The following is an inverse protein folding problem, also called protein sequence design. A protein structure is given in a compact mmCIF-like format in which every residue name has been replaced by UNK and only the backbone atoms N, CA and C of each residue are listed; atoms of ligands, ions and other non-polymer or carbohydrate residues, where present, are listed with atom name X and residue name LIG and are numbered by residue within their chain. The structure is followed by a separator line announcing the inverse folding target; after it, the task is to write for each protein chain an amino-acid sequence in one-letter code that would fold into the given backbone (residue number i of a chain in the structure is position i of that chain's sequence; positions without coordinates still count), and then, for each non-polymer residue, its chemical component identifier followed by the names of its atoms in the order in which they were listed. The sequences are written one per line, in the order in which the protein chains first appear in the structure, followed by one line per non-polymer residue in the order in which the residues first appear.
data_IF_177397947346
#
_entry.id   IF_177397947346
#
_cell.length_a   1.000
_cell.length_b   1.000
_cell.length_c   1.000
_cell.angle_alpha   90.00
_cell.angle_beta   90.00
_cell.angle_gamma   90.00
#
_symmetry.space_group_name_H-M   'P 1'
#
loop_
_entity.id
_entity.type
_entity.pdbx_description
1 polymer ?
#
# COMPACT_ATOMS: atom_id res chain seq x y z
N UNK A 1 -7.65 63.90 36.25
CA UNK A 1 -8.63 63.02 35.47
C UNK A 1 -7.84 62.46 34.47
N UNK A 2 -7.91 61.49 34.27
CA UNK A 2 -7.27 60.71 32.95
C UNK A 2 -8.64 60.45 32.06
N UNK A 3 -8.62 60.62 31.05
CA UNK A 3 -10.13 60.12 30.06
C UNK A 3 -9.53 59.32 29.56
N UNK A 4 -10.12 57.90 29.89
CA UNK A 4 -10.20 56.77 29.61
C UNK A 4 -11.10 56.44 27.79
N UNK A 5 -9.94 56.53 27.07
CA UNK A 5 -11.08 56.22 25.16
C UNK A 5 -11.53 54.78 25.16
N UNK A 6 -12.75 54.85 24.49
CA UNK A 6 -13.67 53.54 24.56
C UNK A 6 -12.71 52.35 23.11
N UNK A 7 -12.86 51.33 24.29
CA UNK A 7 -12.08 50.27 23.14
C UNK A 7 -13.15 50.08 22.00
N UNK A 8 -12.81 49.86 20.91
CA UNK A 8 -13.72 49.12 19.83
C UNK A 8 -13.41 47.16 20.31
N UNK A 9 -14.11 46.49 20.32
CA UNK A 9 -14.17 45.38 20.38
C UNK A 9 -14.43 44.61 19.06
N UNK A 10 -13.38 45.04 17.97
CA UNK A 10 -13.26 44.40 17.05
C UNK A 10 -13.56 42.94 16.86
N UNK A 11 -14.36 42.72 16.47
CA UNK A 11 -15.24 41.16 16.39
C UNK A 11 -13.76 40.26 15.17
N UNK A 12 -13.37 39.05 16.32
CA UNK A 12 -12.39 38.19 15.53
C UNK A 12 -13.18 37.17 14.27
N UNK A 13 -13.59 37.88 13.51
CA UNK A 13 -14.08 36.59 12.41
C UNK A 13 -13.32 35.49 12.91
N UNK A 14 -13.94 33.82 13.50
CA UNK A 14 -13.83 32.85 13.69
C UNK A 14 -13.06 32.33 11.99
N UNK A 15 -11.74 31.91 11.57
CA UNK A 15 -11.53 31.45 10.42
C UNK A 15 -12.55 30.29 10.66
N UNK A 16 -13.82 30.22 9.57
CA UNK A 16 -14.63 29.04 9.69
C UNK A 16 -13.84 27.60 9.35
N UNK A 17 -13.76 27.14 10.69
CA UNK A 17 -12.99 25.64 10.13
C UNK A 17 -13.05 24.46 8.94
N UNK A 18 -12.40 24.61 8.25
CA UNK A 18 -12.51 23.89 6.94
C UNK A 18 -13.20 21.96 7.85
N UNK A 19 -14.33 22.38 7.06
CA UNK A 19 -15.13 20.82 7.93
C UNK A 19 -14.26 19.93 7.49
N UNK A 20 -14.93 18.20 8.14
CA UNK A 20 -14.11 17.06 8.11
C UNK A 20 -14.22 16.58 6.70
N UNK A 21 -15.58 17.01 5.78
CA UNK A 21 -15.94 16.71 4.81
C UNK A 21 -14.96 17.28 3.36
N UNK A 22 -14.61 18.37 3.91
CA UNK A 22 -13.51 18.73 3.08
C UNK A 22 -11.81 17.78 3.05
N UNK A 23 -11.97 17.99 4.41
CA UNK A 23 -10.35 16.83 4.40
C UNK A 23 -10.55 15.74 3.65
N UNK A 24 -11.79 14.78 3.90
CA UNK A 24 -12.31 13.78 2.65
C UNK A 24 -12.17 13.58 1.65
N UNK A 25 -12.68 14.91 0.94
CA UNK A 25 -12.95 14.77 -0.23
C UNK A 25 -11.74 15.07 -0.86
N UNK A 26 -10.52 16.01 -0.04
CA UNK A 26 -9.18 16.28 -1.05
C UNK A 26 -8.07 14.50 -0.56
N UNK A 27 -8.35 14.19 0.30
CA UNK A 27 -7.63 12.33 0.40
C UNK A 27 -8.60 11.66 -0.48
N UNK A 28 -9.80 11.49 -0.60
CA UNK A 28 -10.08 10.54 -1.63
C UNK A 28 -10.12 11.41 -3.31
N UNK A 29 -9.92 12.59 -3.08
CA UNK A 29 -9.75 13.08 -4.48
C UNK A 29 -8.10 12.99 -4.87
N UNK A 30 -7.59 13.00 -3.93
CA UNK A 30 -5.91 12.41 -4.72
C UNK A 30 -5.75 10.48 -4.54
N UNK A 31 -6.53 10.08 -3.66
CA UNK A 31 -6.59 9.20 -4.40
C UNK A 31 -6.95 8.51 -5.41
N UNK A 32 -7.98 9.12 -6.19
CA UNK A 32 -8.47 8.88 -6.83
C UNK A 32 -7.75 9.47 -8.54
N UNK A 33 -7.26 10.42 -8.15
CA UNK A 33 -6.08 10.88 -8.66
C UNK A 33 -5.09 10.38 -9.29
N UNK A 34 -4.50 9.48 -8.18
CA UNK A 34 -3.45 8.68 -8.20
C UNK A 34 -3.61 7.36 -9.05
N UNK A 35 -5.00 7.25 -8.54
CA UNK A 35 -5.33 5.63 -9.01
C UNK A 35 -5.63 5.54 -10.65
N UNK A 36 -6.38 7.16 -11.02
CA UNK A 36 -6.50 7.48 -12.14
C UNK A 36 -5.21 7.45 -12.92
N UNK A 37 -4.43 8.38 -12.75
CA UNK A 37 -2.97 8.40 -13.04
C UNK A 37 -2.38 7.07 -13.65
N UNK A 38 -1.98 6.36 -12.48
CA UNK A 38 -1.92 4.95 -12.32
C UNK A 38 -2.60 4.10 -13.87
N UNK A 39 -4.12 4.36 -13.81
CA UNK A 39 -4.70 3.21 -14.84
C UNK A 39 -4.34 3.85 -16.26
N UNK A 40 -3.66 5.13 -16.32
CA UNK A 40 -3.51 5.72 -17.71
C UNK A 40 -1.92 5.59 -17.91
N UNK A 41 -1.03 5.05 -17.10
CA UNK A 41 0.55 4.21 -17.43
C UNK A 41 0.26 3.60 -18.00
N UNK A 42 1.07 4.18 -19.38
CA UNK A 42 1.44 2.90 -20.39
C UNK A 42 2.15 1.34 -19.32
N UNK A 43 1.55 0.14 -20.05
CA UNK A 43 2.23 -1.05 -19.20
C UNK A 43 3.70 -0.78 -19.57
N UNK A 44 4.43 -0.73 -18.28
CA UNK A 44 5.75 -0.56 -17.93
C UNK A 44 6.64 -2.03 -18.89
N UNK A 45 7.48 -2.09 -19.01
CA UNK A 45 8.24 -3.45 -19.88
C UNK A 45 7.91 -4.66 -19.18
N UNK A 46 7.46 -5.45 -18.81
CA UNK A 46 7.21 -6.82 -18.33
C UNK A 46 8.49 -7.52 -18.97
N UNK A 47 9.45 -7.63 -18.48
CA UNK A 47 10.39 -8.61 -19.02
C UNK A 47 9.70 -9.95 -19.08
N UNK A 48 10.16 -11.29 -20.37
CA UNK A 48 10.14 -12.65 -20.56
C UNK A 48 9.32 -13.25 -19.41
N UNK A 49 8.15 -14.29 -19.40
CA UNK A 49 7.58 -14.65 -18.47
C UNK A 49 8.23 -15.66 -17.74
N UNK A 50 9.01 -15.96 -16.44
CA UNK A 50 9.58 -16.88 -15.92
C UNK A 50 9.11 -18.01 -15.33
N UNK A 51 8.20 -18.49 -16.11
CA UNK A 51 7.25 -19.52 -15.77
C UNK A 51 7.00 -19.76 -13.92
N UNK A 52 7.05 -18.95 -13.44
CA UNK A 52 6.54 -19.00 -11.95
C UNK A 52 5.36 -18.47 -11.56
N UNK A 53 4.55 -18.25 -10.23
CA UNK A 53 3.40 -17.60 -9.94
C UNK A 53 3.64 -16.13 -10.89
N UNK A 54 2.43 -15.75 -11.14
CA UNK A 54 1.95 -14.56 -12.04
C UNK A 54 2.28 -13.30 -11.40
N UNK A 55 2.65 -13.10 -10.08
CA UNK A 55 2.90 -12.40 -9.15
C UNK A 55 4.46 -12.32 -9.20
N UNK A 56 4.95 -13.43 -9.18
CA UNK A 56 6.74 -13.66 -8.93
C UNK A 56 6.99 -13.25 -10.42
N UNK A 57 6.10 -13.73 -11.38
CA UNK A 57 6.72 -13.62 -12.81
C UNK A 57 7.05 -11.92 -13.14
N UNK A 58 5.84 -11.07 -12.53
CA UNK A 58 6.09 -9.82 -12.88
C UNK A 58 7.10 -9.07 -11.81
N UNK A 59 7.33 -9.48 -10.66
CA UNK A 59 8.29 -9.12 -10.02
C UNK A 59 10.08 -9.31 -10.39
N UNK A 60 9.77 -10.66 -11.33
CA UNK A 60 10.97 -11.01 -11.75
C UNK A 60 11.32 -10.79 -13.14
N UNK A 61 10.04 -10.58 -13.68
CA UNK A 61 10.12 -9.48 -15.05
C UNK A 61 11.01 -8.02 -15.28
N UNK A 62 12.04 -7.82 -16.01
CA UNK A 62 12.34 -6.31 -15.61
C UNK A 62 13.27 -6.04 -14.22
N UNK A 63 13.92 -7.07 -13.75
CA UNK A 63 15.07 -6.95 -12.65
C UNK A 63 15.91 -5.75 -12.92
N UNK A 64 15.93 -4.58 -11.90
CA UNK A 64 15.79 -4.83 -10.65
C UNK A 64 14.80 -4.07 -10.79
N UNK A 65 14.05 -3.54 -11.36
CA UNK A 65 13.21 -2.18 -11.38
C UNK A 65 11.59 -2.92 -10.88
N UNK A 66 11.03 -3.56 -11.13
CA UNK A 66 9.87 -4.09 -11.09
C UNK A 66 9.84 -4.38 -9.37
N UNK A 67 10.93 -5.18 -8.67
CA UNK A 67 10.82 -5.72 -7.49
C UNK A 67 10.97 -4.50 -6.73
N UNK A 68 11.92 -3.45 -6.81
CA UNK A 68 12.16 -2.32 -6.67
C UNK A 68 10.68 -1.45 -6.14
N UNK A 69 9.79 -1.13 -7.17
CA UNK A 69 8.53 -0.29 -7.16
C UNK A 69 7.74 -1.53 -7.02
N UNK A 70 7.32 -2.66 -7.27
CA UNK A 70 6.15 -3.47 -6.45
C UNK A 70 6.40 -3.79 -4.94
N UNK A 71 7.50 -3.76 -4.37
CA UNK A 71 7.89 -4.86 -3.25
C UNK A 71 8.94 -3.52 -2.42
N UNK A 72 9.94 -3.53 -3.07
CA UNK A 72 10.68 -2.69 -1.95
C UNK A 72 10.39 -1.50 -1.32
N UNK A 73 9.44 -0.98 -2.41
CA UNK A 73 9.74 0.50 -1.80
C UNK A 73 8.47 0.53 -1.29
N UNK A 74 6.84 -0.51 -1.36
CA UNK A 74 5.66 0.06 -0.10
C UNK A 74 6.42 -1.02 0.76
N UNK A 75 7.41 -2.19 1.01
CA UNK A 75 8.08 -2.19 2.36
C UNK A 75 8.77 -1.97 3.14
N UNK A 76 9.98 -1.16 2.63
CA UNK A 76 10.43 0.00 3.31
C UNK A 76 9.53 1.17 3.54
N UNK A 77 8.69 1.76 3.20
CA UNK A 77 8.09 2.52 3.55
C UNK A 77 7.32 1.84 4.45
N UNK A 78 6.09 0.77 4.49
CA UNK A 78 5.70 0.10 5.98
C UNK A 78 6.62 0.05 7.14
N UNK A 79 7.90 -0.63 7.03
CA UNK A 79 8.83 -1.08 8.15
C UNK A 79 9.08 0.62 8.33
N UNK A 80 9.38 1.52 8.18
CA UNK A 80 9.42 3.06 8.49
C UNK A 80 8.68 3.24 8.99
N UNK A 81 7.73 3.00 9.10
CA UNK A 81 6.33 3.54 9.52
C UNK A 81 6.44 2.79 11.18
N UNK A 82 6.65 1.61 10.64
CA UNK A 82 6.63 0.61 11.88
C UNK A 82 7.78 0.80 13.15
N UNK A 83 8.96 0.90 12.43
CA UNK A 83 10.23 1.10 13.11
C UNK A 83 9.82 2.66 14.02
N UNK A 84 9.35 3.28 13.37
CA UNK A 84 9.24 4.94 13.68
C UNK A 84 7.78 5.05 14.82
N UNK A 85 6.87 4.40 14.32
CA UNK A 85 5.66 3.80 15.49
C UNK A 85 6.12 3.56 16.76
N UNK A 86 7.13 2.04 16.83
CA UNK A 86 7.68 1.46 18.03
C UNK A 86 8.32 2.46 18.74
N UNK A 87 9.19 3.40 18.20
CA UNK A 87 9.61 4.42 18.63
C UNK A 87 8.77 5.32 19.58
N UNK A 88 8.10 5.74 18.63
CA UNK A 88 6.84 6.50 19.37
C UNK A 88 6.40 5.90 20.67
N UNK A 89 6.00 4.81 20.78
CA UNK A 89 5.21 4.03 21.49
C UNK A 89 6.27 3.74 23.02
N UNK A 90 7.41 3.41 22.47
CA UNK A 90 8.22 2.37 23.59
C UNK A 90 9.21 3.65 24.04
N UNK A 91 9.91 4.91 23.35
CA UNK A 91 10.18 6.06 23.95
C UNK A 91 9.59 7.49 23.48
N UNK A 92 8.80 7.50 24.23
CA UNK A 92 7.96 8.85 23.46
C UNK A 92 8.86 10.40 23.76
N UNK A 93 9.48 10.05 25.37
CA UNK A 93 10.85 11.24 25.55
C UNK A 93 12.10 11.37 24.00
N UNK A 94 12.50 10.22 23.61
CA UNK A 94 13.18 10.12 22.55
C UNK A 94 12.39 10.39 21.28
N UNK A 95 11.43 10.54 21.12
CA UNK A 95 10.38 10.97 20.04
C UNK A 95 10.65 11.95 19.79
N UNK A 96 11.43 12.81 19.20
CA UNK A 96 11.57 14.18 18.90
C UNK A 96 10.48 14.06 17.78
N UNK A 97 10.04 15.75 17.23
CA UNK A 97 9.30 16.35 16.28
C UNK A 97 9.55 15.22 15.10
N UNK A 98 10.96 15.80 14.59
CA UNK A 98 11.47 15.10 13.81
C UNK A 98 10.66 13.47 13.40
N UNK A 99 10.86 12.03 14.09
CA UNK A 99 10.62 10.94 13.97
C UNK A 99 8.85 11.13 14.31
N UNK A 100 8.69 11.82 14.82
CA UNK A 100 6.72 11.67 14.43
C UNK A 100 6.28 12.61 13.08
N UNK A 101 7.14 13.45 12.68
CA UNK A 101 7.59 13.96 11.06
C UNK A 101 7.32 13.02 10.56
N UNK A 102 8.32 12.37 9.94
CA UNK A 102 8.89 10.98 9.89
C UNK A 102 7.54 10.25 9.17
N UNK A 103 7.20 9.67 10.66
CA UNK A 103 6.23 8.48 10.67
C UNK A 103 4.50 8.92 9.71
N UNK A 104 4.79 10.23 10.41
CA UNK A 104 3.33 10.57 9.36
C UNK A 104 3.71 10.94 7.76
N UNK A 105 4.14 11.52 7.33
CA UNK A 105 4.75 11.82 6.07
C UNK A 105 4.80 10.41 5.14
N UNK A 106 6.21 9.77 5.97
CA UNK A 106 5.89 8.20 5.18
C UNK A 106 4.51 7.51 5.53
N UNK A 107 3.52 7.46 6.25
CA UNK A 107 2.60 6.74 6.30
C UNK A 107 1.27 7.47 5.79
N UNK A 108 1.36 8.93 5.41
CA UNK A 108 0.88 9.17 4.22
C UNK A 108 1.41 8.98 2.62
N UNK A 109 2.55 9.15 2.32
CA UNK A 109 3.00 8.90 1.26
C UNK A 109 2.81 7.23 0.73
N UNK A 110 3.05 6.09 1.86
CA UNK A 110 2.94 4.33 1.74
C UNK A 110 1.48 4.54 1.24
N UNK A 111 0.53 4.90 1.47
CA UNK A 111 -0.94 4.64 1.30
C UNK A 111 -1.32 4.64 -0.15
N UNK A 112 -1.09 6.10 0.02
CA UNK A 112 -0.96 6.79 -1.62
C UNK A 112 -0.48 5.82 -2.52
N UNK A 113 1.35 5.68 -2.38
CA UNK A 113 1.84 5.17 -3.56
C UNK A 113 1.06 3.96 -3.40
N UNK A 114 0.78 3.16 -2.88
CA UNK A 114 0.09 1.72 -2.94
C UNK A 114 -1.22 1.75 -3.42
N UNK A 115 -1.72 2.93 -3.29
CA UNK A 115 -2.78 2.83 -4.32
C UNK A 115 -2.94 3.12 -5.52
N UNK A 116 -1.58 3.65 -6.32
CA UNK A 116 -1.63 3.46 -7.84
C UNK A 116 -1.11 2.48 -7.88
N UNK A 117 -0.09 1.46 -7.41
CA UNK A 117 0.69 0.18 -7.31
C UNK A 117 -0.62 -0.78 -7.62
N UNK A 118 -1.74 -0.58 -6.84
CA UNK A 118 -2.97 -1.39 -7.10
C UNK A 118 -3.53 -1.36 -8.31
N UNK A 119 -3.81 -0.15 -8.36
CA UNK A 119 -4.71 0.40 -9.46
C UNK A 119 -3.72 0.06 -10.53
N UNK A 120 -2.71 0.20 -11.09
CA UNK A 120 -1.89 -0.22 -11.71
C UNK A 120 -1.93 -2.03 -12.19
N UNK A 121 -1.33 -2.42 -10.93
CA UNK A 121 -1.38 -3.81 -11.09
C UNK A 121 -2.94 -4.88 -11.59
N UNK A 122 -3.67 -3.78 -10.91
CA UNK A 122 -5.22 -4.62 -11.40
C UNK A 122 -5.76 -4.57 -13.23
N UNK A 123 -5.28 -3.23 -13.96
CA UNK A 123 -5.61 -3.05 -14.77
C UNK A 123 -4.36 -3.98 -16.22
N UNK A 124 -2.98 -3.93 -15.54
CA UNK A 124 -1.89 -4.58 -16.40
C UNK A 124 -1.98 -6.12 -16.08
N UNK A 125 -2.52 -6.70 -14.71
CA UNK A 125 -1.99 -7.85 -14.22
C UNK A 125 -3.63 -8.46 -14.42
N UNK A 126 -4.18 -8.12 -12.77
CA UNK A 126 -5.38 -9.27 -12.32
C UNK A 126 -6.21 -8.95 -13.28
N UNK A 127 -6.48 -8.27 -14.16
CA UNK A 127 -7.86 -8.15 -15.15
C UNK A 127 -7.67 -9.16 -16.37
N UNK A 128 -6.23 -9.20 -17.18
CA UNK A 128 -5.69 -9.64 -18.24
C UNK A 128 -6.19 -11.18 -17.39
N UNK A 129 -5.52 -11.82 -16.14
CA UNK A 129 -5.22 -13.22 -15.92
C UNK A 129 -6.60 -13.71 -15.41
N UNK A 130 -7.49 -12.55 -14.96
CA UNK A 130 -9.20 -13.03 -15.25
C UNK A 130 -10.25 -13.15 -16.18
N UNK A 131 -9.67 -12.60 -17.43
CA UNK A 131 -10.47 -12.58 -18.47
C UNK A 131 -9.68 -13.85 -19.27
N UNK A 132 -8.44 -13.97 -18.95
CA UNK A 132 -7.48 -14.90 -19.90
C UNK A 132 -7.44 -16.15 -19.36
N UNK A 133 -8.17 -16.36 -17.82
CA UNK A 133 -7.91 -17.67 -16.87
C UNK A 133 -6.63 -18.01 -16.80
N UNK A 134 -6.04 -17.19 -16.98
CA UNK A 134 -4.28 -17.82 -16.77
C UNK A 134 -3.63 -17.75 -15.78
N UNK A 135 -4.52 -17.99 -14.50
CA UNK A 135 -4.45 -18.09 -13.08
C UNK A 135 -3.36 -19.59 -12.94
N UNK A 136 -1.91 -19.69 -12.50
CA UNK A 136 -1.33 -20.64 -12.07
C UNK A 136 -1.80 -21.68 -10.69
N UNK A 137 -2.73 -21.68 -10.62
CA UNK A 137 -3.48 -22.24 -9.14
C UNK A 137 -3.67 -21.45 -8.50
N UNK A 138 -4.54 -21.84 -7.08
CA UNK A 138 -4.99 -21.53 -6.01
C UNK A 138 -3.37 -20.81 -5.36
N UNK A 139 -2.76 -20.90 -5.02
CA UNK A 139 -1.24 -20.10 -4.41
C UNK A 139 -1.28 -19.00 -5.21
N UNK A 140 -1.50 -18.90 -6.46
CA UNK A 140 -1.71 -17.44 -7.21
C UNK A 140 -2.63 -16.32 -7.04
N UNK A 141 -3.82 -16.82 -6.79
CA UNK A 141 -5.23 -16.40 -6.32
C UNK A 141 -4.75 -15.71 -5.07
N UNK A 142 -4.27 -16.62 -3.99
CA UNK A 142 -3.65 -16.20 -2.48
C UNK A 142 -2.81 -15.25 -2.37
N UNK A 143 -1.31 -15.04 -3.30
CA UNK A 143 -0.32 -14.11 -3.33
C UNK A 143 -0.83 -12.49 -3.97
N UNK A 144 -1.84 -12.77 -4.85
CA UNK A 144 -2.32 -11.95 -5.66
C UNK A 144 -3.13 -11.43 -4.31
N UNK A 145 -4.43 -11.81 -4.73
CA UNK A 145 -5.44 -11.40 -3.55
C UNK A 145 -4.78 -10.63 -1.86
N UNK A 146 -3.75 -11.34 -1.04
CA UNK A 146 -3.34 -10.93 -0.04
C UNK A 146 -1.95 -9.57 -0.48
N UNK A 147 -1.57 -9.41 -1.60
CA UNK A 147 -1.18 -8.34 -1.73
C UNK A 147 -2.12 -7.07 -2.03
N UNK A 148 -3.04 -7.35 -2.80
CA UNK A 148 -4.23 -6.55 -2.91
C UNK A 148 -4.53 -5.96 -1.56
N UNK A 149 -5.30 -7.08 -0.60
CA UNK A 149 -5.95 -6.61 0.28
C UNK A 149 -4.54 -5.40 1.65
N UNK A 150 -2.91 -5.70 1.20
CA UNK A 150 -2.58 -4.90 1.87
C UNK A 150 -2.74 -3.09 1.81
N UNK A 151 -3.45 -3.26 0.55
CA UNK A 151 -3.79 -2.05 0.32
C UNK A 151 -4.66 -0.92 1.62
N UNK A 152 -5.75 -1.82 2.42
CA UNK A 152 -6.52 -2.02 3.47
C UNK A 152 -5.55 -1.37 4.14
N UNK A 153 -4.68 -2.00 5.21
CA UNK A 153 -4.78 -1.40 6.51
C UNK A 153 -3.18 -0.04 5.83
N UNK A 154 -2.14 -0.06 4.91
CA UNK A 154 -1.94 0.96 4.41
C UNK A 154 -2.90 2.34 4.03
N UNK A 155 -3.71 2.20 3.62
CA UNK A 155 -4.82 3.30 3.29
C UNK A 155 -5.66 4.00 4.54
N UNK A 156 -5.50 2.91 5.27
CA UNK A 156 -5.82 3.13 6.90
C UNK A 156 -5.00 4.04 7.95
N UNK A 157 -4.03 3.75 7.56
CA UNK A 157 -2.67 4.49 8.08
C UNK A 157 -2.72 5.96 7.41
N UNK A 158 -2.80 6.25 6.06
CA UNK A 158 -2.92 7.27 5.77
C UNK A 158 -4.50 7.79 6.37
N UNK A 159 -5.45 7.42 6.57
CA UNK A 159 -6.31 7.85 7.06
C UNK A 159 -6.75 8.47 7.99
N UNK A 160 -5.58 7.53 9.16
CA UNK A 160 -5.77 8.10 10.55
C UNK A 160 -4.68 9.37 10.62
N UNK A 161 -3.27 9.35 9.32
CA UNK A 161 -2.65 10.84 9.71
C UNK A 161 -3.15 11.81 8.85
N UNK A 162 -3.66 11.90 7.81
CA UNK A 162 -5.08 12.92 7.07
C UNK A 162 -6.02 13.07 8.33
N UNK A 163 -6.22 12.54 9.39
CA UNK A 163 -7.03 13.14 10.39
C UNK A 163 -8.80 12.73 9.96
N UNK A 164 -8.61 11.80 8.25
CA UNK A 164 -10.17 11.78 8.03
C UNK A 164 -10.49 10.66 8.81
N UNK A 165 -9.99 9.34 8.99
CA UNK A 165 -10.84 8.30 10.47
C UNK A 165 -9.69 8.58 11.96
N UNK A 166 -10.59 8.70 12.86
CA UNK A 166 -10.34 9.03 14.04
C UNK A 166 -9.72 10.59 14.35
N UNK A 167 -10.24 11.41 13.91
CA UNK A 167 -10.80 12.78 13.92
C UNK A 167 -10.90 13.38 15.71
N UNK A 168 -11.81 12.57 15.95
CA UNK A 168 -12.15 12.92 17.56
C UNK A 168 -11.31 11.56 18.45
N UNK A 169 -10.35 11.11 17.98
CA UNK A 169 -10.30 9.98 19.16
C UNK A 169 -9.07 10.66 19.74
N UNK A 170 -8.74 10.08 21.11
CA UNK A 170 -7.33 10.41 22.11
C UNK A 170 -6.19 9.63 21.23
N UNK A 171 -5.22 10.63 22.01
CA UNK A 171 -3.91 10.29 21.35
C UNK A 171 -3.48 8.89 21.26
N UNK A 172 -4.02 7.88 22.66
CA UNK A 172 -3.84 6.62 22.97
C UNK A 172 -4.13 6.25 22.09
N UNK A 173 -5.40 5.70 21.73
CA UNK A 173 -6.70 5.12 20.70
C UNK A 173 -6.06 5.72 19.63
N UNK A 174 -5.81 6.75 18.70
CA UNK A 174 -4.88 6.66 17.73
C UNK A 174 -3.78 6.00 17.26
N UNK A 175 -3.10 5.82 18.35
CA UNK A 175 -1.72 5.06 18.24
C UNK A 175 -1.58 3.71 18.16
N UNK A 176 -2.86 2.89 19.17
CA UNK A 176 -3.28 2.03 19.01
C UNK A 176 -3.91 1.32 17.91
N UNK A 177 -4.57 2.19 17.21
CA UNK A 177 -5.04 2.07 15.64
C UNK A 177 -3.87 1.87 14.48
N UNK A 178 -3.40 2.75 14.60
CA UNK A 178 -1.82 3.06 14.11
C UNK A 178 -1.56 1.91 13.83
N UNK A 179 -1.01 1.49 14.62
CA UNK A 179 0.22 0.08 15.46
C UNK A 179 -0.53 -0.77 14.94
N UNK A 180 -1.92 -1.24 14.83
CA UNK A 180 -2.71 -2.58 14.82
C UNK A 180 -2.84 -2.67 12.85
N UNK A 181 -3.32 -1.29 12.41
CA UNK A 181 -2.85 -1.70 11.07
C UNK A 181 -1.45 -1.84 10.57
N UNK A 182 -0.14 -1.17 10.88
CA UNK A 182 0.92 -1.59 10.60
C UNK A 182 1.17 -3.43 11.14
N UNK A 183 0.29 -4.11 12.14
CA UNK A 183 0.42 -5.61 12.40
C UNK A 183 0.27 -5.75 11.53
N UNK A 184 -1.46 -5.66 10.85
CA UNK A 184 -2.18 -6.16 9.93
C UNK A 184 -1.54 -6.60 8.72
N UNK A 185 -0.96 -5.06 8.69
CA UNK A 185 -0.04 -4.82 7.06
C UNK A 185 1.36 -6.01 7.10
N UNK A 186 1.90 -5.90 8.02
CA UNK A 186 2.86 -6.59 8.12
C UNK A 186 2.94 -8.79 7.99
N UNK A 187 1.23 -8.99 8.64
CA UNK A 187 0.71 -10.25 8.48
C UNK A 187 0.44 -10.39 7.19
N UNK A 188 -0.58 -9.88 6.46
CA UNK A 188 -1.07 -9.65 4.88
C UNK A 188 0.08 -9.68 4.15
N UNK A 189 0.96 -9.16 4.21
CA UNK A 189 2.45 -9.03 3.15
C UNK A 189 3.23 -10.02 3.32
N UNK A 190 3.03 -10.71 4.32
CA UNK A 190 4.50 -11.98 4.56
C UNK A 190 2.88 -13.12 4.09
N UNK A 191 2.54 -13.02 4.33
CA UNK A 191 1.41 -14.30 3.44
C UNK A 191 1.42 -14.35 2.17
N UNK A 192 1.14 -12.93 1.35
CA UNK A 192 1.63 -12.84 0.16
C UNK A 192 2.95 -13.18 -0.35
N UNK A 193 3.82 -12.68 0.09
CA UNK A 193 5.11 -13.43 0.21
C UNK A 193 5.61 -14.63 -0.01
N UNK A 194 5.01 -15.01 1.06
CA UNK A 194 5.57 -16.52 1.44
C UNK A 194 4.32 -17.66 0.10
N UNK A 195 3.03 -16.97 -0.24
CA UNK A 195 2.45 -17.55 -1.07
C UNK A 195 2.43 -17.38 -2.92
N UNK A 196 3.23 -16.12 -2.90
CA UNK A 196 4.15 -16.09 -3.95
C UNK A 196 5.17 -17.04 -4.56
N UNK A 197 6.06 -17.31 -3.25
CA UNK A 197 7.01 -18.17 -3.53
C UNK A 197 7.14 -19.45 -3.20
N UNK A 198 5.90 -20.06 -2.99
CA UNK A 198 5.03 -21.21 -3.39
C UNK A 198 5.44 -21.62 -4.58
N UNK A 199 5.72 -23.06 -4.69
CA UNK A 199 5.54 -23.68 -5.98
C UNK A 199 4.23 -23.83 -6.31
N UNK A 200 3.32 -23.40 -6.93
CA UNK A 200 2.00 -24.11 -7.44
C UNK A 200 1.43 -25.49 -7.96
N UNK A 201 2.79 -26.22 -7.82
CA UNK A 201 2.60 -27.50 -8.19
C UNK A 201 2.06 -27.86 -6.51
N UNK A 202 3.01 -27.65 -5.69
CA UNK A 202 2.39 -28.32 -4.58
C UNK A 202 0.78 -28.75 -4.07
N UNK A 203 -0.15 -27.01 -4.65
CA UNK A 203 -1.26 -26.94 -4.25
C UNK A 203 -1.89 -27.86 -5.66
N UNK A 204 -1.67 -28.36 -5.85
CA UNK A 204 -2.14 -28.99 -7.77
C UNK A 204 -2.43 -28.54 -9.30
N UNK A 205 -1.57 -27.30 -8.87
CA UNK A 205 -1.64 -26.81 -10.60
C UNK A 205 -0.88 -27.85 -11.23
N UNK A 206 -1.23 -28.74 -12.04
CA UNK A 206 -0.45 -29.09 -13.09
C UNK A 206 -0.31 -28.73 -14.18
N UNK A 207 1.11 -28.40 -14.89
CA UNK A 207 1.69 -28.02 -16.30
C UNK A 207 0.98 -28.81 -16.84
N UNK A 208 0.20 -28.15 -17.58
CA UNK A 208 -0.79 -29.21 -18.58
C UNK A 208 0.34 -29.84 -19.72
N UNK A 209 1.54 -29.15 -19.87
CA UNK A 209 2.64 -30.36 -21.03
C UNK A 209 3.79 -30.59 -20.00
N UNK A 210 3.88 -31.94 -19.02
CA UNK A 210 5.06 -32.61 -18.89
C UNK A 210 4.60 -33.90 -19.83
N UNK A 211 5.54 -33.95 -20.55
CA UNK A 211 6.12 -35.24 -21.73
C UNK A 211 5.89 -36.54 -20.82
N UNK A 212 5.57 -37.35 -20.92
CA UNK A 212 5.43 -38.82 -20.11
C UNK A 212 6.50 -39.44 -19.61
N UNK A 213 8.37 -39.02 -19.93
CA UNK A 213 8.84 -39.11 -19.30
C UNK A 213 9.52 -38.20 -18.26
N UNK A 214 8.94 -37.39 -17.77
CA UNK A 214 9.25 -36.44 -16.65
C UNK A 214 9.74 -35.14 -17.15
N UNK A 215 10.42 -34.96 -18.42
CA UNK A 215 11.14 -33.70 -18.97
C UNK A 215 10.73 -32.28 -19.10
N UNK A 216 10.74 -31.71 -19.05
CA UNK A 216 10.29 -30.27 -19.40
C UNK A 216 10.51 -29.62 -20.89
N UNK A 217 9.64 -29.63 -21.74
CA UNK A 217 10.48 -28.98 -23.19
C UNK A 217 11.29 -28.15 -23.12
N UNK A 218 12.38 -28.11 -23.14
CA UNK A 218 13.83 -26.81 -23.09
C UNK A 218 13.70 -26.22 -24.68
N UNK A 219 12.46 -25.55 -24.95
CA UNK A 219 12.92 -24.42 -26.21
C UNK A 219 11.37 -23.43 -26.03
N UNK A 220 10.45 -23.59 -25.22
CA UNK A 220 8.95 -22.54 -25.34
C UNK A 220 9.17 -21.51 -24.97
N UNK A 221 10.07 -20.76 -25.38
CA UNK A 221 10.09 -19.06 -25.41
C UNK A 221 8.23 -18.32 -25.38
N UNK A 222 7.81 -18.18 -24.48
CA UNK A 222 6.93 -16.67 -24.30
C UNK A 222 6.88 -15.66 -23.57
#
# INVERSE_FOLDING_TARGET
MVATAPRTTVAAGHPAGRGPGLRSALVLGVAVAVAVVALTLPAWPAGPDMGSTHYMGLLAANQPWNLILFMAVPVVAAETVAVTELVILFSPARAGRTVRALNRYVGIFAGFYFVGVVAYLLRHAVVPLTVDGGWRGPADVVAVGFYLLGLVPLLGITLLETGVLGSRWDERARLKAHATFVGVFLVVAHVAMIAGMLDPTVLGWDPTHVMDDGSQMEGMTH
#
